data_IF_936680056905
#
_entry.id   IF_936680056905
#
_cell.length_a   1.000
_cell.length_b   1.000
_cell.length_c   1.000
_cell.angle_alpha   90.00
_cell.angle_beta   90.00
_cell.angle_gamma   90.00
#
_symmetry.space_group_name_H-M   'P 1'
#
loop_
_entity.id
_entity.type
_entity.pdbx_description
1 polymer ?
#
# COMPACT_ATOMS: atom_id res chain seq x y z
N UNK A 1 28.72 -41.43 -20.88
CA UNK A 1 27.20 -40.98 -21.12
C UNK A 1 26.61 -41.09 -19.45
N UNK A 2 26.26 -42.02 -19.05
CA UNK A 2 25.38 -42.01 -17.54
C UNK A 2 26.52 -41.18 -16.46
N UNK A 3 27.57 -40.72 -16.33
CA UNK A 3 28.43 -40.19 -15.44
C UNK A 3 28.26 -38.40 -15.79
N UNK A 4 27.60 -38.06 -17.19
CA UNK A 4 27.80 -36.57 -17.13
C UNK A 4 26.07 -36.12 -16.70
N UNK A 5 25.43 -37.17 -17.02
CA UNK A 5 24.06 -37.02 -17.01
C UNK A 5 23.60 -37.01 -15.12
N UNK A 6 24.50 -37.57 -14.41
CA UNK A 6 24.45 -37.24 -12.98
C UNK A 6 24.97 -36.30 -12.37
N UNK A 7 25.78 -35.46 -12.64
CA UNK A 7 26.89 -34.15 -12.74
C UNK A 7 25.84 -33.17 -13.14
N UNK A 8 25.15 -32.92 -14.07
CA UNK A 8 24.03 -31.73 -14.91
C UNK A 8 22.64 -32.07 -13.68
N UNK A 9 21.88 -33.34 -12.94
CA UNK A 9 21.33 -33.54 -12.25
C UNK A 9 21.69 -32.88 -10.81
N UNK A 10 22.56 -33.45 -10.40
CA UNK A 10 23.48 -32.40 -9.39
C UNK A 10 23.39 -31.20 -9.03
N UNK A 11 24.00 -30.27 -9.96
CA UNK A 11 23.69 -29.01 -10.41
C UNK A 11 23.35 -28.40 -10.56
N UNK A 12 21.44 -29.02 -11.22
CA UNK A 12 19.96 -28.65 -11.19
C UNK A 12 19.21 -28.33 -9.67
N UNK A 13 20.14 -29.63 -8.95
CA UNK A 13 19.15 -30.01 -7.61
C UNK A 13 19.74 -28.78 -6.93
N UNK A 14 21.20 -29.17 -7.15
CA UNK A 14 21.65 -27.80 -5.99
C UNK A 14 21.43 -26.13 -6.49
N UNK A 15 21.33 -26.16 -7.77
CA UNK A 15 21.24 -24.54 -7.85
C UNK A 15 19.61 -24.38 -7.67
N UNK A 16 18.52 -25.61 -7.42
CA UNK A 16 17.15 -25.06 -7.61
C UNK A 16 16.99 -24.74 -5.98
N UNK A 17 17.79 -25.11 -5.45
CA UNK A 17 17.95 -24.49 -3.57
C UNK A 17 18.34 -23.25 -3.15
N UNK A 18 19.19 -22.42 -4.23
CA UNK A 18 19.75 -21.46 -3.75
C UNK A 18 18.99 -19.96 -4.60
N UNK A 19 17.51 -20.24 -4.77
CA UNK A 19 16.92 -19.16 -4.92
C UNK A 19 15.70 -19.13 -3.94
N UNK A 20 16.12 -19.02 -2.96
CA UNK A 20 15.18 -18.42 -1.67
C UNK A 20 15.33 -17.02 -1.72
N UNK A 21 14.49 -16.35 -2.46
CA UNK A 21 14.37 -14.78 -2.82
C UNK A 21 13.78 -14.19 -1.35
N UNK A 22 14.70 -14.13 -0.25
CA UNK A 22 14.71 -13.13 0.64
C UNK A 22 14.05 -11.92 -0.08
N UNK A 23 12.35 -12.20 0.10
CA UNK A 23 11.45 -11.20 0.47
C UNK A 23 11.22 -10.59 1.38
N UNK A 24 12.17 -9.26 1.54
CA UNK A 24 11.80 -8.41 2.95
C UNK A 24 10.78 -8.02 3.03
N UNK A 25 9.86 -8.05 4.12
CA UNK A 25 8.72 -7.55 4.20
C UNK A 25 8.75 -5.56 4.34
N UNK A 26 8.18 -4.91 3.34
CA UNK A 26 8.31 -3.75 3.73
C UNK A 26 7.87 -2.88 4.76
N UNK A 27 7.94 -1.92 5.31
CA UNK A 27 7.57 -1.10 6.33
C UNK A 27 6.35 -0.39 5.13
N UNK A 28 5.27 0.29 6.48
CA UNK A 28 4.22 0.90 5.64
C UNK A 28 4.82 2.54 5.39
N UNK A 29 6.11 2.77 6.13
CA UNK A 29 6.90 3.79 6.22
C UNK A 29 7.36 4.21 4.31
N UNK A 30 8.00 2.49 3.98
CA UNK A 30 8.83 2.41 3.16
C UNK A 30 7.52 2.39 1.58
N UNK A 31 6.45 1.65 1.84
CA UNK A 31 5.21 1.36 1.05
C UNK A 31 4.49 3.05 0.63
N UNK A 32 4.99 3.93 1.85
CA UNK A 32 3.96 5.09 1.85
C UNK A 32 5.20 5.92 2.20
N UNK A 33 5.67 6.32 1.23
CA UNK A 33 6.47 7.26 1.85
C UNK A 33 5.94 8.78 1.97
N UNK A 34 6.68 9.51 2.84
CA UNK A 34 6.22 10.91 2.92
C UNK A 34 6.73 12.33 1.88
N UNK A 35 6.19 13.06 1.94
CA UNK A 35 5.35 14.06 3.36
C UNK A 35 3.71 13.63 3.06
N UNK A 36 3.19 13.82 4.14
CA UNK A 36 1.52 13.66 3.88
C UNK A 36 0.94 14.60 3.41
N UNK A 37 0.30 14.41 2.15
CA UNK A 37 -0.46 15.39 1.46
C UNK A 37 -1.96 16.39 2.30
N UNK A 38 -2.36 16.95 2.38
CA UNK A 38 -2.98 17.77 2.52
C UNK A 38 -4.77 17.50 1.95
N UNK A 39 -5.76 17.49 2.08
CA UNK A 39 -7.18 17.09 1.24
C UNK A 39 -7.08 18.75 0.33
N UNK A 40 -6.78 19.27 -0.27
CA UNK A 40 -7.47 20.26 -1.19
C UNK A 40 -8.57 20.25 -2.12
N UNK A 41 -9.30 21.01 -2.36
CA UNK A 41 -10.32 21.13 -3.38
C UNK A 41 -10.19 21.02 -4.90
N UNK A 42 -8.78 21.90 -4.57
CA UNK A 42 -8.01 22.06 -6.13
C UNK A 42 -7.65 20.79 -6.83
N UNK A 43 -7.33 19.91 -6.01
CA UNK A 43 -6.66 18.88 -6.86
C UNK A 43 -7.20 17.70 -7.07
N UNK A 44 -7.21 16.78 -8.07
CA UNK A 44 -7.74 16.08 -8.57
C UNK A 44 -7.99 14.57 -7.84
N UNK A 45 -6.82 14.33 -7.62
CA UNK A 45 -6.49 13.39 -6.77
C UNK A 45 -7.62 13.37 -5.75
N UNK A 46 -7.41 14.73 -4.74
CA UNK A 46 -8.78 14.60 -3.30
C UNK A 46 -10.10 14.49 -3.94
N UNK A 47 -10.27 14.99 -5.49
CA UNK A 47 -11.53 14.70 -5.53
C UNK A 47 -12.10 13.13 -5.79
N UNK A 48 -11.24 12.57 -6.15
CA UNK A 48 -10.96 11.25 -6.69
C UNK A 48 -10.91 10.56 -4.98
N UNK A 49 -10.03 10.53 -4.43
CA UNK A 49 -9.96 9.86 -2.83
C UNK A 49 -11.52 9.79 -2.23
N UNK A 50 -11.86 11.05 -2.57
CA UNK A 50 -13.34 11.66 -1.32
C UNK A 50 -14.64 11.04 -2.69
N UNK A 51 -14.32 10.91 -3.80
CA UNK A 51 -15.74 9.93 -4.21
C UNK A 51 -15.58 8.44 -4.05
N UNK A 52 -14.12 7.86 -4.34
CA UNK A 52 -14.12 6.55 -4.20
C UNK A 52 -14.39 6.32 -2.43
N UNK A 53 -14.02 6.96 -1.11
CA UNK A 53 -14.35 7.06 0.33
C UNK A 53 -16.27 6.99 -0.01
N UNK A 54 -16.65 7.96 -0.87
CA UNK A 54 -17.88 8.10 -0.54
C UNK A 54 -18.55 7.25 -1.06
N UNK A 55 -18.51 6.29 -2.38
CA UNK A 55 -18.44 5.35 -2.89
C UNK A 55 -19.07 3.98 -2.22
N UNK A 56 -18.09 4.27 -1.42
CA UNK A 56 -17.75 2.95 -0.54
C UNK A 56 -18.46 3.38 0.98
N UNK A 57 -19.44 4.21 1.04
CA UNK A 57 -20.04 4.57 2.52
C UNK A 57 -19.09 4.51 3.56
N UNK A 58 -18.11 5.29 3.75
CA UNK A 58 -17.26 5.89 4.45
C UNK A 58 -17.94 6.98 5.40
N UNK A 59 -18.05 6.46 6.40
CA UNK A 59 -18.76 8.06 7.11
C UNK A 59 -17.40 8.94 7.98
N UNK A 60 -17.90 10.00 8.05
CA UNK A 60 -17.18 10.64 9.36
C UNK A 60 -15.97 10.95 8.53
N UNK A 61 -15.52 11.12 8.15
CA UNK A 61 -14.38 11.05 6.72
C UNK A 61 -14.24 12.66 5.77
N UNK A 62 -14.75 13.65 6.98
CA UNK A 62 -14.51 15.07 6.40
C UNK A 62 -13.61 15.89 6.46
N UNK A 63 -12.58 15.40 6.68
CA UNK A 63 -11.06 16.04 6.91
C UNK A 63 -9.82 14.73 6.23
N UNK A 64 -9.28 15.01 5.60
CA UNK A 64 -8.03 13.71 5.57
C UNK A 64 -6.60 14.15 4.78
N UNK A 65 -6.11 13.51 5.40
CA UNK A 65 -4.18 13.58 4.80
C UNK A 65 -3.91 12.14 4.36
N UNK A 66 -3.39 12.62 2.65
CA UNK A 66 -3.31 10.79 2.32
C UNK A 66 -1.58 10.90 2.01
N UNK A 67 -0.91 9.81 1.81
CA UNK A 67 -0.04 9.23 1.31
C UNK A 67 0.10 8.37 0.11
N UNK A 68 0.63 8.25 -1.31
CA UNK A 68 0.96 7.32 -2.73
C UNK A 68 1.63 6.85 -2.20
N UNK A 69 1.05 5.02 -2.60
CA UNK A 69 1.70 3.89 -2.69
C UNK A 69 3.24 4.33 -3.62
N UNK A 70 4.53 3.38 -2.71
CA UNK A 70 6.05 3.53 -3.61
C UNK A 70 6.28 3.56 -5.20
N UNK A 71 5.31 2.11 -5.47
CA UNK A 71 5.48 1.46 -6.79
C UNK A 71 4.15 1.06 -7.19
N UNK A 72 2.43 2.03 -6.31
CA UNK A 72 1.54 1.46 -6.98
C UNK A 72 1.02 3.18 -7.27
N UNK A 73 0.29 3.91 -8.51
CA UNK A 73 0.20 4.75 -8.62
C UNK A 73 -1.29 5.41 -8.39
N UNK A 74 -2.18 4.35 -8.30
CA UNK A 74 -3.29 4.55 -7.60
C UNK A 74 -3.83 4.25 -6.72
N UNK A 75 -2.80 3.65 -5.45
CA UNK A 75 -2.60 3.71 -4.72
C UNK A 75 -2.80 4.57 -3.08
N UNK A 76 -3.49 4.83 -2.30
CA UNK A 76 -2.88 5.72 -1.36
C UNK A 76 -3.15 5.06 -0.19
N UNK A 77 -2.59 5.38 0.93
CA UNK A 77 -2.65 5.39 1.92
C UNK A 77 -3.53 6.97 2.91
N UNK A 78 -5.09 6.66 3.17
CA UNK A 78 -5.50 7.67 3.23
C UNK A 78 -5.88 7.80 5.17
N UNK A 79 -5.66 8.52 6.23
CA UNK A 79 -5.74 8.97 7.52
C UNK A 79 -6.72 9.77 7.57
N UNK A 80 -8.33 9.63 7.64
CA UNK A 80 -9.02 10.56 8.01
C UNK A 80 -10.02 10.42 9.32
N UNK A 81 -10.71 11.67 9.92
CA UNK A 81 -11.28 12.35 10.94
C UNK A 81 -12.32 12.60 10.76
N UNK A 82 -13.34 13.03 11.85
CA UNK A 82 -14.40 14.18 11.92
C UNK A 82 -14.29 14.69 12.76
N UNK A 83 -13.29 14.50 14.24
CA UNK A 83 -13.29 15.31 14.95
C UNK A 83 -11.79 16.19 15.35
N UNK A 84 -10.98 15.51 14.39
CA UNK A 84 -9.34 16.39 13.86
C UNK A 84 -8.50 15.53 14.71
N UNK A 85 -9.37 14.72 15.67
CA UNK A 85 -8.40 13.72 17.02
C UNK A 85 -7.97 12.40 17.03
N UNK A 86 -9.41 12.16 16.48
CA UNK A 86 -9.50 10.50 15.95
C UNK A 86 -9.34 10.07 14.43
N UNK A 87 -8.43 9.94 14.31
CA UNK A 87 -8.00 9.31 12.80
C UNK A 87 -7.75 7.87 12.96
N UNK A 88 -8.32 7.48 11.79
CA UNK A 88 -8.37 5.82 10.93
C UNK A 88 -8.09 5.87 9.91
N UNK A 89 -6.99 5.11 9.51
CA UNK A 89 -6.38 4.65 8.47
C UNK A 89 -7.38 4.27 7.29
N UNK A 90 -6.99 4.08 5.86
CA UNK A 90 -7.87 3.13 4.96
C UNK A 90 -6.80 3.15 3.99
N UNK A 91 -6.30 2.18 3.09
CA UNK A 91 -5.88 2.24 1.73
C UNK A 91 -7.27 2.41 0.18
N UNK A 92 -7.15 3.03 0.00
CA UNK A 92 -8.09 3.57 -1.06
C UNK A 92 -7.21 3.09 -3.01
N UNK A 93 -7.92 1.93 -3.64
CA UNK A 93 -7.39 1.98 -4.92
C UNK A 93 -8.06 2.64 -5.65
N UNK A 94 -7.81 3.76 -6.57
CA UNK A 94 -9.06 4.70 -7.31
C UNK A 94 -8.79 3.88 -8.56
N UNK A 95 -7.99 2.54 -9.43
CA UNK A 95 -7.97 2.47 -10.29
C UNK A 95 -9.14 1.04 -10.64
N UNK A 96 -9.16 0.34 -8.79
CA UNK A 96 -10.33 -0.70 -8.68
C UNK A 96 -11.21 -0.13 -7.72
N UNK A 97 -11.84 1.17 -7.78
CA UNK A 97 -12.91 2.07 -7.05
C UNK A 97 -12.63 1.00 -5.48
N UNK A 98 -11.93 1.09 -5.10
CA UNK A 98 -11.81 -0.14 -3.90
C UNK A 98 -11.04 0.48 -2.75
N UNK A 99 -12.12 0.59 -1.68
CA UNK A 99 -11.48 1.26 -0.27
C UNK A 99 -11.57 -0.10 0.84
N UNK A 100 -10.22 0.09 1.62
CA UNK A 100 -9.74 -0.73 2.76
C UNK A 100 -9.75 -0.50 4.10
N UNK A 101 -10.26 -0.85 5.12
CA UNK A 101 -10.35 -0.45 6.36
C UNK A 101 -11.64 -0.36 7.16
N UNK A 102 -11.78 0.12 7.98
CA UNK A 102 -10.53 0.81 8.69
C UNK A 102 -9.76 0.51 9.36
N UNK A 103 -8.58 0.90 9.59
CA UNK A 103 -7.52 0.47 10.28
C UNK A 103 -7.01 2.18 11.71
N UNK A 104 -5.75 0.68 12.33
CA UNK A 104 -5.83 1.98 13.43
C UNK A 104 -4.35 2.85 12.46
N UNK A 105 -4.55 3.73 12.66
CA UNK A 105 -3.16 4.69 12.06
C UNK A 105 -1.83 4.25 12.69
N UNK A 106 -1.08 3.84 11.88
CA UNK A 106 0.72 3.60 12.42
C UNK A 106 1.42 4.38 13.10
N UNK A 107 2.07 4.63 14.13
CA UNK A 107 2.48 5.50 14.86
C UNK A 107 4.08 5.93 14.21
N UNK A 108 4.26 4.73 13.11
CA UNK A 108 5.82 4.87 12.33
C UNK A 108 5.59 6.35 11.18
N UNK A 109 4.43 6.53 11.30
CA UNK A 109 4.31 7.65 9.62
C UNK A 109 3.93 8.92 10.16
N UNK A 110 4.08 9.22 11.74
CA UNK A 110 3.83 10.74 12.44
C UNK A 110 5.00 11.57 12.25
#
# INVERSE_FOLDING_TARGET
MRKLVIVIILIVVAGGWVVREFSREMTTAEAYPGPWKESSHQESTTTEIRNALAGQNVRNCSRYKYRKHFDHPSEYLVHCTADGSSWRAYIVLLSAYKVMGPYPPDSSLD
#
